data_IF_011729244599
#
_entry.id   IF_011729244599
#
_cell.length_a   1.000
_cell.length_b   1.000
_cell.length_c   1.000
_cell.angle_alpha   90.00
_cell.angle_beta   90.00
_cell.angle_gamma   90.00
#
_symmetry.space_group_name_H-M   'P 1'
#
loop_
_entity.id
_entity.type
_entity.pdbx_description
1 polymer ?
#
# COMPACT_ATOMS: atom_id res chain seq x y z
N UNK A 1 -6.66 -35.42 -1.69
CA UNK A 1 -7.97 -34.51 -0.96
C UNK A 1 -8.93 -34.06 -2.04
N UNK A 2 -10.22 -34.22 -1.76
CA UNK A 2 -11.24 -33.56 -2.60
C UNK A 2 -11.62 -31.96 -1.97
N UNK A 3 -12.07 -30.92 -2.52
CA UNK A 3 -12.02 -29.43 -2.30
C UNK A 3 -13.04 -29.73 -0.95
N UNK A 4 -13.84 -30.63 -0.67
CA UNK A 4 -14.50 -30.47 0.62
C UNK A 4 -13.68 -30.88 1.36
N UNK A 5 -13.01 -32.02 1.74
CA UNK A 5 -11.94 -32.29 2.11
C UNK A 5 -10.77 -30.95 3.14
N UNK A 6 -10.64 -30.55 2.04
CA UNK A 6 -9.44 -29.21 1.47
C UNK A 6 -9.70 -28.23 2.59
N UNK A 7 -11.14 -27.90 1.73
CA UNK A 7 -12.06 -27.06 2.95
C UNK A 7 -12.27 -27.15 4.41
N UNK A 8 -12.67 -28.23 4.82
CA UNK A 8 -12.80 -28.93 6.18
C UNK A 8 -11.89 -28.95 6.64
N UNK A 9 -10.23 -29.03 6.00
CA UNK A 9 -9.21 -29.05 6.92
C UNK A 9 -8.16 -27.59 7.02
N UNK A 10 -9.22 -26.84 6.68
CA UNK A 10 -9.40 -25.19 6.50
C UNK A 10 -8.13 -24.90 5.53
N UNK A 11 -7.55 -25.29 4.75
CA UNK A 11 -6.84 -25.44 3.31
C UNK A 11 -7.43 -24.78 2.17
N UNK A 12 -7.31 -22.88 2.84
CA UNK A 12 -8.10 -22.28 1.87
C UNK A 12 -7.31 -21.88 0.83
N UNK A 13 -5.73 -21.77 1.06
CA UNK A 13 -4.84 -21.47 0.09
C UNK A 13 -4.76 -22.60 -0.89
N UNK A 14 -4.55 -23.52 -0.39
CA UNK A 14 -4.49 -25.10 -1.71
C UNK A 14 -5.46 -24.60 -1.91
N UNK A 15 -6.68 -24.72 -1.98
CA UNK A 15 -7.77 -24.56 -2.98
C UNK A 15 -7.96 -23.52 -3.98
N UNK A 16 -7.82 -22.38 -3.78
CA UNK A 16 -7.20 -20.92 -4.75
C UNK A 16 -6.27 -21.45 -5.70
N UNK A 17 -5.20 -21.85 -5.29
CA UNK A 17 -4.03 -22.71 -6.20
C UNK A 17 -4.99 -23.50 -7.09
N UNK A 18 -5.23 -24.25 -6.77
CA UNK A 18 -5.84 -25.32 -7.05
C UNK A 18 -7.21 -24.94 -8.60
N UNK A 19 -8.02 -24.25 -7.59
CA UNK A 19 -9.20 -24.64 -8.32
C UNK A 19 -10.07 -23.30 -9.23
N UNK A 20 -9.22 -21.74 -8.37
CA UNK A 20 -9.69 -20.32 -8.73
C UNK A 20 -9.81 -20.38 -10.34
N UNK A 21 -8.43 -20.50 -11.02
CA UNK A 21 -8.61 -20.12 -12.28
C UNK A 21 -9.28 -20.52 -13.24
N UNK A 22 -9.80 -21.92 -13.21
CA UNK A 22 -10.28 -23.02 -13.34
C UNK A 22 -11.83 -23.13 -13.37
N UNK A 23 -12.21 -22.02 -12.40
CA UNK A 23 -13.94 -21.80 -11.98
C UNK A 23 -13.86 -20.48 -12.50
N UNK A 24 -12.96 -19.42 -12.27
CA UNK A 24 -13.19 -17.99 -12.88
C UNK A 24 -13.79 -18.56 -14.50
N UNK A 25 -12.50 -19.44 -15.36
CA UNK A 25 -12.98 -19.38 -17.14
C UNK A 25 -13.90 -20.14 -16.91
N UNK A 26 -14.17 -21.51 -16.44
CA UNK A 26 -15.62 -22.06 -16.77
C UNK A 26 -16.67 -21.68 -17.15
N UNK A 27 -17.48 -22.12 -18.01
CA UNK A 27 -18.63 -21.59 -18.03
C UNK A 27 -19.75 -22.93 -17.55
N UNK A 28 -20.79 -22.21 -16.51
CA UNK A 28 -21.24 -23.46 -15.72
C UNK A 28 -23.37 -23.38 -16.51
N UNK A 29 -23.35 -25.00 -16.64
CA UNK A 29 -24.84 -24.93 -17.59
C UNK A 29 -25.13 -25.93 -16.73
N UNK A 30 -26.21 -25.18 -16.12
CA UNK A 30 -27.77 -26.28 -14.95
C UNK A 30 -27.63 -27.36 -15.77
N UNK A 31 -27.90 -27.76 -16.57
CA UNK A 31 -28.87 -29.34 -17.26
C UNK A 31 -27.71 -29.42 -17.47
N UNK A 32 -26.33 -29.50 -17.77
CA UNK A 32 -25.24 -30.45 -17.67
C UNK A 32 -24.80 -31.81 -16.94
N UNK A 33 -24.36 -32.97 -17.59
CA UNK A 33 -23.97 -33.94 -16.26
C UNK A 33 -23.02 -34.04 -14.89
N UNK A 34 -22.23 -32.92 -15.49
CA UNK A 34 -21.12 -32.55 -14.68
C UNK A 34 -21.20 -31.42 -13.81
N UNK A 35 -22.50 -30.73 -14.23
CA UNK A 35 -23.05 -29.21 -13.28
C UNK A 35 -23.00 -29.57 -11.49
N UNK A 36 -23.39 -30.21 -11.09
CA UNK A 36 -23.16 -30.39 -9.52
C UNK A 36 -21.93 -30.74 -8.97
N UNK A 37 -21.10 -31.04 -10.22
CA UNK A 37 -19.62 -31.14 -9.39
C UNK A 37 -18.73 -29.90 -9.92
N UNK A 38 -19.41 -28.57 -11.08
CA UNK A 38 -18.89 -27.54 -10.96
C UNK A 38 -19.22 -26.91 -10.50
N UNK A 39 -20.49 -27.02 -9.86
CA UNK A 39 -20.92 -25.96 -8.90
C UNK A 39 -20.44 -26.40 -7.70
N UNK A 40 -20.23 -27.18 -6.90
CA UNK A 40 -19.56 -27.76 -5.58
C UNK A 40 -18.26 -27.40 -5.93
N UNK A 41 -17.44 -27.34 -6.65
CA UNK A 41 -16.29 -26.43 -6.56
C UNK A 41 -16.07 -25.11 -6.49
N UNK A 42 -17.30 -24.09 -7.90
CA UNK A 42 -17.53 -22.95 -7.47
C UNK A 42 -17.87 -22.46 -5.94
N UNK A 43 -18.87 -22.95 -5.27
CA UNK A 43 -19.48 -23.34 -3.99
C UNK A 43 -17.99 -23.14 -3.01
N UNK A 44 -17.48 -24.06 -3.05
CA UNK A 44 -16.14 -24.09 -2.32
C UNK A 44 -14.64 -23.14 -2.52
N UNK A 45 -14.68 -22.92 -3.49
CA UNK A 45 -13.71 -21.78 -4.06
C UNK A 45 -13.88 -20.44 -3.31
N UNK A 46 -15.57 -19.86 -3.65
CA UNK A 46 -15.90 -18.94 -3.39
C UNK A 46 -15.95 -18.67 -2.03
N UNK A 47 -16.06 -19.70 -0.82
CA UNK A 47 -16.45 -19.89 0.51
C UNK A 47 -14.80 -19.56 0.92
N UNK A 48 -13.58 -20.34 0.38
CA UNK A 48 -12.81 -20.76 1.09
C UNK A 48 -11.93 -19.15 0.31
N UNK A 49 -11.88 -18.21 -0.51
CA UNK A 49 -11.91 -16.67 -1.10
C UNK A 49 -12.35 -16.04 0.14
N UNK A 50 -13.10 -16.29 0.60
CA UNK A 50 -13.91 -15.41 1.74
C UNK A 50 -13.53 -15.55 3.23
N UNK A 51 -13.04 -17.07 3.11
CA UNK A 51 -12.42 -17.13 4.38
C UNK A 51 -11.32 -16.95 4.99
N UNK A 52 -10.18 -17.14 3.62
CA UNK A 52 -8.96 -16.53 3.55
C UNK A 52 -8.83 -14.84 3.12
N UNK A 53 -10.25 -14.27 3.32
CA UNK A 53 -10.04 -12.66 3.04
C UNK A 53 -9.54 -12.03 1.74
N UNK A 54 -9.76 -12.73 0.47
CA UNK A 54 -9.59 -12.87 -0.72
C UNK A 54 -11.11 -12.05 -1.43
N UNK A 55 -11.56 -10.99 -0.43
CA UNK A 55 -12.63 -10.16 -0.53
C UNK A 55 -12.85 -10.11 -2.21
N UNK A 56 -11.80 -9.58 -2.97
CA UNK A 56 -12.26 -9.10 -4.52
C UNK A 56 -12.56 -10.49 -5.40
N UNK A 57 -12.16 -11.35 -5.20
CA UNK A 57 -12.14 -12.93 -5.74
C UNK A 57 -13.57 -13.56 -5.51
N UNK A 58 -13.82 -13.70 -3.92
CA UNK A 58 -15.08 -13.37 -3.61
C UNK A 58 -16.42 -13.09 -4.64
N UNK A 59 -16.11 -11.71 -4.95
CA UNK A 59 -17.05 -10.44 -5.60
C UNK A 59 -16.87 -11.02 -7.19
N UNK A 60 -16.02 -11.57 -7.37
CA UNK A 60 -16.32 -11.85 -8.94
C UNK A 60 -16.76 -12.71 -9.36
N UNK A 61 -16.22 -14.08 -8.39
CA UNK A 61 -17.16 -15.26 -8.12
C UNK A 61 -18.79 -15.52 -7.52
N UNK A 62 -19.09 -13.90 -7.09
CA UNK A 62 -20.56 -13.63 -7.22
C UNK A 62 -21.77 -13.66 -7.92
N UNK A 63 -20.33 -12.82 -8.79
CA UNK A 63 -20.98 -11.76 -9.87
C UNK A 63 -21.33 -13.19 -10.83
N UNK A 64 -20.33 -14.19 -11.33
CA UNK A 64 -20.19 -15.42 -11.67
C UNK A 64 -21.22 -15.73 -11.45
N UNK A 65 -22.03 -16.70 -10.18
CA UNK A 65 -22.77 -16.94 -9.78
C UNK A 65 -24.51 -16.32 -10.09
N UNK A 66 -24.63 -14.99 -9.74
CA UNK A 66 -25.43 -14.03 -10.26
C UNK A 66 -26.13 -14.47 -11.77
N UNK A 67 -24.86 -14.43 -12.68
CA UNK A 67 -24.78 -14.43 -14.26
C UNK A 67 -25.26 -15.72 -14.61
N UNK A 68 -24.94 -16.80 -14.28
CA UNK A 68 -24.54 -18.26 -14.55
C UNK A 68 -25.67 -19.50 -14.02
N UNK A 69 -25.88 -18.77 -12.75
CA UNK A 69 -26.43 -19.96 -12.09
C UNK A 69 -27.66 -19.41 -11.10
N UNK A 70 -28.75 -19.22 -10.96
CA UNK A 70 -30.12 -18.40 -10.76
C UNK A 70 -29.96 -18.48 -8.93
N UNK A 71 -29.49 -17.24 -8.35
CA UNK A 71 -29.05 -17.28 -6.73
C UNK A 71 -30.29 -18.27 -5.86
N UNK A 72 -31.66 -18.06 -6.34
CA UNK A 72 -32.50 -18.95 -5.84
C UNK A 72 -32.77 -20.66 -6.25
N UNK A 73 -32.17 -21.02 -7.27
CA UNK A 73 -32.23 -22.29 -8.12
C UNK A 73 -32.27 -23.23 -6.14
N UNK A 74 -32.62 -24.23 -6.48
CA UNK A 74 -32.52 -25.21 -5.37
C UNK A 74 -31.26 -25.95 -5.17
N UNK A 75 -30.67 -26.07 -6.14
CA UNK A 75 -29.06 -26.28 -5.59
C UNK A 75 -28.32 -25.51 -4.48
N UNK A 76 -28.82 -24.77 -3.93
CA UNK A 76 -28.43 -23.79 -3.39
C UNK A 76 -29.18 -24.02 -1.93
N UNK A 77 -28.76 -24.78 -0.61
CA UNK A 77 -29.50 -24.62 0.57
C UNK A 77 -29.91 -22.83 1.04
N UNK A 78 -30.68 -23.19 1.62
CA UNK A 78 -31.04 -21.57 2.61
C UNK A 78 -29.89 -21.38 2.90
N UNK A 79 -28.77 -21.84 4.03
CA UNK A 79 -28.04 -21.73 4.86
C UNK A 79 -26.89 -21.07 3.96
N UNK A 80 -26.98 -22.28 2.66
CA UNK A 80 -25.45 -21.47 1.41
C UNK A 80 -25.77 -19.55 1.16
N UNK A 81 -27.18 -19.60 0.67
CA UNK A 81 -27.69 -18.22 0.26
C UNK A 81 -27.45 -17.07 1.40
N UNK A 82 -27.52 -17.62 2.39
CA UNK A 82 -27.18 -16.89 3.40
C UNK A 82 -25.63 -16.33 4.02
N UNK A 83 -25.08 -17.44 3.68
CA UNK A 83 -23.55 -17.45 3.87
C UNK A 83 -23.24 -16.72 2.87
N UNK A 84 -23.56 -16.65 1.91
CA UNK A 84 -22.89 -15.93 0.37
C UNK A 84 -23.52 -14.06 0.78
N UNK A 85 -24.42 -14.09 0.95
CA UNK A 85 -25.25 -12.99 0.95
C UNK A 85 -24.68 -11.73 2.03
N UNK A 86 -23.95 -13.04 3.24
CA UNK A 86 -22.95 -12.56 4.41
C UNK A 86 -22.01 -12.09 4.24
N UNK A 87 -21.26 -13.14 3.49
CA UNK A 87 -19.85 -12.75 3.27
C UNK A 87 -19.65 -11.52 1.64
N UNK A 88 -20.72 -11.53 0.57
CA UNK A 88 -20.41 -10.36 -0.19
C UNK A 88 -20.81 -9.12 0.57
N UNK A 89 -21.93 -8.75 1.23
CA UNK A 89 -21.98 -7.89 2.30
C UNK A 89 -20.99 -6.85 3.01
N UNK A 90 -20.00 -8.51 3.61
CA UNK A 90 -18.39 -8.09 4.14
C UNK A 90 -17.62 -7.39 3.05
N UNK A 91 -18.04 -8.20 2.12
CA UNK A 91 -16.63 -8.24 0.73
C UNK A 91 -17.37 -6.72 0.27
N UNK A 92 -18.13 -6.03 0.11
CA UNK A 92 -18.67 -5.12 -0.31
C UNK A 92 -17.97 -3.73 0.53
N UNK A 93 -18.29 -3.62 1.92
CA UNK A 93 -17.89 -3.19 3.07
C UNK A 93 -16.54 -2.70 2.96
N UNK A 94 -15.69 -3.78 3.01
CA UNK A 94 -13.97 -4.00 2.28
C UNK A 94 -13.73 -3.22 0.77
N UNK A 95 -14.55 -3.40 -0.03
CA UNK A 95 -14.57 -2.33 -1.16
C UNK A 95 -14.53 -0.93 -0.99
N UNK A 96 -15.99 -0.61 -0.35
CA UNK A 96 -16.45 0.93 0.10
C UNK A 96 -15.27 1.87 0.75
N UNK A 97 -14.93 1.11 1.74
CA UNK A 97 -14.18 1.60 2.87
C UNK A 97 -12.69 1.63 2.10
N UNK A 98 -11.89 0.58 1.10
CA UNK A 98 -11.06 0.79 0.52
C UNK A 98 -11.19 0.88 -1.31
N UNK A 99 -11.94 1.72 -1.24
CA UNK A 99 -12.11 2.17 -3.31
C UNK A 99 -11.04 2.28 -3.98
N UNK A 100 -9.79 2.74 -3.19
CA UNK A 100 -8.40 3.61 -3.61
C UNK A 100 -8.10 1.66 -4.82
N UNK A 101 -8.11 0.46 -4.24
CA UNK A 101 -7.34 -0.63 -4.31
C UNK A 101 -8.44 -1.40 -5.16
N UNK A 102 -9.83 -0.74 -5.58
CA UNK A 102 -10.92 -2.22 -5.79
C UNK A 102 -10.91 -1.59 -7.67
N UNK A 103 -11.05 -0.53 -7.86
CA UNK A 103 -11.16 0.23 -9.06
C UNK A 103 -12.38 0.09 -9.36
N UNK A 104 -13.10 0.02 -8.45
CA UNK A 104 -14.73 0.20 -8.90
C UNK A 104 -15.47 1.50 -8.84
N UNK A 105 -16.39 1.91 -9.36
CA UNK A 105 -17.11 3.16 -8.76
C UNK A 105 -17.85 3.04 -7.62
N UNK A 106 -17.93 3.85 -6.65
CA UNK A 106 -18.56 4.56 -5.39
C UNK A 106 -20.04 3.60 -5.46
N UNK A 107 -20.88 4.32 -6.39
CA UNK A 107 -22.15 4.47 -6.56
C UNK A 107 -22.69 2.57 -6.85
N UNK A 108 -21.65 2.30 -7.89
CA UNK A 108 -21.54 0.83 -8.12
C UNK A 108 -21.95 -0.14 -6.81
N UNK A 109 -21.30 0.07 -6.03
CA UNK A 109 -20.99 -0.55 -4.48
C UNK A 109 -21.98 -0.15 -3.65
N UNK A 110 -22.41 0.75 -3.31
CA UNK A 110 -23.55 1.42 -2.66
C UNK A 110 -24.66 0.66 -3.47
N UNK A 111 -25.34 0.91 -4.76
CA UNK A 111 -26.15 0.04 -5.24
C UNK A 111 -26.13 -1.62 -5.29
N UNK A 112 -24.75 -1.78 -5.22
CA UNK A 112 -24.96 -3.48 -4.47
C UNK A 112 -25.19 -4.42 -3.43
N UNK A 113 -24.78 -3.16 -2.39
CA UNK A 113 -24.76 -3.34 -0.63
C UNK A 113 -26.39 -3.30 -0.49
N UNK A 114 -27.14 -2.18 -1.30
CA UNK A 114 -28.21 -2.07 -1.03
C UNK A 114 -29.12 -3.67 -1.55
N UNK A 115 -29.14 -4.00 -2.75
CA UNK A 115 -29.29 -4.73 -3.19
C UNK A 115 -29.55 -6.28 -2.24
N UNK A 116 -27.99 -6.52 -2.22
CA UNK A 116 -27.89 -7.92 -1.15
C UNK A 116 -28.32 -7.43 0.58
N UNK A 117 -28.09 -6.18 0.66
CA UNK A 117 -29.65 -6.14 1.93
C UNK A 117 -30.48 -7.18 1.33
N UNK A 118 -31.51 -6.36 0.58
CA UNK A 118 -33.04 -6.01 -0.15
C UNK A 118 -32.95 -7.99 -0.08
N UNK A 119 -32.16 -8.69 -0.57
CA UNK A 119 -32.06 -9.76 -1.03
C UNK A 119 -31.53 -10.66 0.19
N UNK A 120 -31.05 -10.83 1.14
CA UNK A 120 -30.72 -11.28 2.87
C UNK A 120 -32.15 -11.62 3.27
N UNK A 121 -32.92 -10.19 3.27
CA UNK A 121 -34.17 -10.16 4.22
C UNK A 121 -35.21 -10.78 3.54
N UNK A 122 -34.85 -11.16 2.02
CA UNK A 122 -36.29 -12.20 1.37
C UNK A 122 -35.92 -13.53 1.94
N UNK A 123 -34.14 -13.88 1.70
CA UNK A 123 -34.17 -15.17 2.01
C UNK A 123 -34.22 -15.68 3.34
N UNK A 124 -34.03 -14.62 4.88
CA UNK A 124 -34.72 -14.72 5.97
C UNK A 124 -35.89 -14.98 6.05
N UNK A 125 -36.86 -14.62 5.26
CA UNK A 125 -38.77 -14.47 5.58
C UNK A 125 -39.10 -15.83 4.99
N UNK A 126 -38.29 -16.35 3.88
CA UNK A 126 -38.40 -17.51 3.19
C UNK A 126 -38.35 -18.90 3.71
N UNK A 127 -37.63 -18.52 4.97
CA UNK A 127 -37.28 -20.20 5.61
C UNK A 127 -38.02 -19.78 7.37
N UNK A 128 -38.22 -18.61 7.95
CA UNK A 128 -38.10 -18.29 9.08
C UNK A 128 -36.97 -17.74 9.82
N UNK A 129 -35.79 -17.78 9.33
CA UNK A 129 -34.39 -17.32 9.61
C UNK A 129 -34.54 -16.22 10.62
N UNK A 130 -33.65 -15.86 11.91
CA UNK A 130 -33.41 -15.18 12.36
C UNK A 130 -32.07 -14.08 11.24
N UNK A 131 -32.35 -12.87 11.40
CA UNK A 131 -31.04 -12.21 11.16
C UNK A 131 -29.72 -12.60 12.01
N UNK A 132 -29.09 -12.64 11.28
CA UNK A 132 -27.64 -13.00 12.56
C UNK A 132 -27.08 -11.80 12.93
N UNK A 133 -26.25 -12.32 14.16
CA UNK A 133 -25.20 -10.82 14.56
C UNK A 133 -24.42 -10.63 13.75
N UNK A 134 -23.57 -11.26 13.16
CA UNK A 134 -22.82 -11.04 12.07
C UNK A 134 -23.04 -9.64 10.99
N UNK A 135 -24.91 -10.45 10.58
CA UNK A 135 -24.90 -9.44 9.31
C UNK A 135 -25.73 -8.08 10.33
N UNK A 136 -26.09 -8.16 10.92
CA UNK A 136 -26.46 -6.63 11.74
C UNK A 136 -25.09 -5.68 12.38
N UNK A 137 -24.07 -6.36 12.75
CA UNK A 137 -23.56 -5.52 12.68
C UNK A 137 -22.62 -4.75 11.52
N UNK A 138 -22.56 -5.71 10.31
CA UNK A 138 -22.24 -5.17 9.08
C UNK A 138 -23.50 -4.19 8.32
N UNK A 139 -24.41 -4.39 8.93
CA UNK A 139 -25.66 -3.20 8.26
C UNK A 139 -25.09 -1.68 8.86
N UNK A 140 -25.33 -2.55 10.44
CA UNK A 140 -24.60 -1.19 11.55
C UNK A 140 -23.92 -0.24 10.78
N UNK A 141 -22.74 -1.03 10.14
CA UNK A 141 -21.56 -0.21 9.18
C UNK A 141 -22.24 0.48 8.02
N UNK A 142 -22.74 -0.15 7.33
CA UNK A 142 -23.35 0.26 6.44
C UNK A 142 -24.05 1.68 6.55
N UNK A 143 -25.29 1.73 7.73
CA UNK A 143 -26.05 2.76 8.14
C UNK A 143 -24.98 3.75 8.52
N UNK A 144 -24.20 3.73 9.50
CA UNK A 144 -23.32 4.44 10.04
C UNK A 144 -22.18 5.03 8.77
N UNK A 145 -21.84 4.71 7.99
CA UNK A 145 -21.34 4.93 6.32
C UNK A 145 -22.34 6.16 5.85
N UNK A 146 -23.71 5.70 5.81
CA UNK A 146 -24.57 6.65 5.37
C UNK A 146 -24.70 8.33 6.02
N UNK A 147 -23.92 8.12 7.29
CA UNK A 147 -24.24 8.99 8.56
C UNK A 147 -22.72 9.87 8.47
N UNK A 148 -21.82 9.40 7.47
CA UNK A 148 -20.63 9.78 7.87
C UNK A 148 -19.63 9.73 9.14
N UNK A 149 -20.32 8.02 9.48
CA UNK A 149 -19.36 7.98 10.54
C UNK A 149 -18.87 6.49 10.41
N UNK A 150 -17.26 6.68 9.95
CA UNK A 150 -16.72 5.54 9.65
C UNK A 150 -15.94 4.28 10.70
N UNK A 151 -15.73 3.23 10.08
CA UNK A 151 -15.10 1.99 10.78
C UNK A 151 -13.30 2.58 11.20
N UNK A 152 -12.89 1.73 11.68
CA UNK A 152 -11.33 2.44 11.99
C UNK A 152 -10.75 0.88 12.37
N UNK A 153 -9.43 0.43 12.12
CA UNK A 153 -8.76 -0.38 12.51
C UNK A 153 -7.63 0.28 13.26
N UNK A 154 -6.98 -0.83 14.07
CA UNK A 154 -5.28 -0.84 14.60
C UNK A 154 -4.57 -1.99 14.59
N UNK A 155 -3.46 -1.38 13.97
CA UNK A 155 -2.43 -2.13 13.72
C UNK A 155 -1.20 -2.14 14.67
N UNK A 156 -0.97 -2.64 15.48
CA UNK A 156 0.34 -3.03 16.89
C UNK A 156 1.03 -4.07 16.93
N UNK A 157 2.50 -3.92 16.47
CA UNK A 157 3.52 -4.85 16.54
C UNK A 157 4.27 -4.14 17.16
N UNK A 158 5.48 -5.21 17.93
CA UNK A 158 6.08 -5.28 19.21
C UNK A 158 7.61 -4.91 18.41
N UNK A 159 8.19 -3.83 18.92
CA UNK A 159 9.65 -3.64 18.07
C UNK A 159 10.72 -4.29 19.34
N UNK A 160 11.80 -4.75 19.00
CA UNK A 160 12.70 -5.47 19.98
C UNK A 160 13.60 -4.78 20.70
N UNK A 161 13.24 -3.03 20.80
CA UNK A 161 14.51 -2.37 21.21
C UNK A 161 13.32 -1.19 21.86
N UNK A 162 13.95 -0.56 22.40
CA UNK A 162 13.44 0.68 23.74
C UNK A 162 13.60 2.14 22.63
N UNK A 163 12.67 2.69 22.48
CA UNK A 163 12.94 4.15 22.17
C UNK A 163 13.16 5.10 22.93
N UNK A 164 13.13 6.38 22.87
CA UNK A 164 13.49 7.07 24.35
C UNK A 164 12.55 8.14 24.47
N UNK A 165 11.49 7.67 24.15
CA UNK A 165 10.19 8.60 24.43
C UNK A 165 8.83 7.73 24.34
N UNK A 166 7.75 8.09 24.90
CA UNK A 166 6.48 7.37 25.01
C UNK A 166 5.71 9.12 23.77
N UNK A 167 5.18 8.37 22.86
CA UNK A 167 4.50 9.62 22.10
C UNK A 167 2.83 9.27 21.06
N UNK A 168 2.33 9.94 21.03
CA UNK A 168 0.96 9.78 20.10
C UNK A 168 1.45 10.67 18.98
N UNK A 169 1.70 10.39 17.89
CA UNK A 169 1.98 11.24 16.62
C UNK A 169 0.24 11.73 16.13
N UNK A 170 0.14 12.97 15.66
CA UNK A 170 -0.69 13.37 14.49
C UNK A 170 -1.20 13.07 13.20
N UNK A 171 -1.43 12.20 12.75
CA UNK A 171 -1.23 12.03 11.59
C UNK A 171 -2.44 12.22 10.53
N UNK A 172 -3.63 12.57 10.78
CA UNK A 172 -4.78 13.34 10.08
C UNK A 172 -4.60 13.86 8.54
N UNK A 173 -3.36 14.45 8.75
CA UNK A 173 -3.20 14.93 7.34
C UNK A 173 -2.04 13.25 6.24
N UNK A 174 -2.13 12.35 6.41
CA UNK A 174 -1.95 11.31 5.86
C UNK A 174 -3.00 10.28 5.97
N UNK A 175 -3.66 10.45 5.08
CA UNK A 175 -4.83 9.70 4.79
C UNK A 175 -4.33 8.44 4.40
N UNK A 176 -4.80 7.37 4.86
CA UNK A 176 -6.12 7.18 5.99
C UNK A 176 -5.48 7.21 7.14
N UNK A 177 -3.98 7.30 7.57
CA UNK A 177 -3.85 7.17 8.95
C UNK A 177 -4.04 8.28 9.95
N UNK A 178 -4.47 8.33 10.94
CA UNK A 178 -5.16 9.04 12.02
C UNK A 178 -3.95 9.04 12.93
N UNK A 179 -3.38 8.36 13.86
CA UNK A 179 -2.37 8.65 14.97
C UNK A 179 -1.49 7.11 15.09
N UNK A 180 0.00 7.40 15.37
CA UNK A 180 0.75 6.34 15.36
C UNK A 180 0.94 6.96 17.33
N UNK A 181 0.52 5.82 18.31
CA UNK A 181 1.16 5.36 19.30
C UNK A 181 2.41 4.58 19.54
N UNK A 182 3.45 5.16 20.36
CA UNK A 182 4.87 4.84 20.42
C UNK A 182 4.72 4.74 21.78
N UNK A 183 4.79 3.26 22.32
CA UNK A 183 4.64 2.89 24.22
C UNK A 183 5.54 2.21 24.11
N UNK A 184 6.09 2.12 25.23
CA UNK A 184 6.99 1.10 26.01
C UNK A 184 6.15 -0.09 26.55
N UNK A 185 6.75 -1.24 26.50
CA UNK A 185 6.44 -2.44 26.91
C UNK A 185 7.24 -3.08 27.98
N UNK A 186 7.37 -3.47 28.74
CA UNK A 186 8.48 -4.33 29.51
C UNK A 186 8.12 -5.55 30.04
N UNK A 187 8.88 -6.43 29.58
CA UNK A 187 9.05 -7.84 29.86
C UNK A 187 10.11 -8.44 30.66
N UNK A 188 9.96 -8.13 32.14
CA UNK A 188 10.74 -8.74 32.81
C UNK A 188 11.71 -7.70 33.12
N UNK A 189 12.85 -7.89 32.80
CA UNK A 189 13.69 -6.79 32.71
C UNK A 189 14.13 -6.31 31.70
N UNK A 190 13.69 -6.13 30.17
CA UNK A 190 14.17 -5.61 29.29
C UNK A 190 12.58 -4.80 29.10
N UNK A 191 13.23 -3.82 28.62
CA UNK A 191 12.17 -2.87 27.72
C UNK A 191 11.96 -2.97 25.99
N UNK A 192 11.07 -2.77 25.78
CA UNK A 192 10.22 -3.31 24.28
C UNK A 192 9.80 -1.63 23.73
N UNK A 193 9.37 -1.79 22.86
CA UNK A 193 8.53 -0.79 22.02
C UNK A 193 7.19 -1.29 21.27
N UNK A 194 6.43 -1.05 21.79
CA UNK A 194 4.97 -0.90 20.51
C UNK A 194 4.56 0.85 19.49
N UNK A 195 4.20 -0.05 18.96
CA UNK A 195 4.17 0.94 17.59
C UNK A 195 2.66 0.80 17.28
N UNK A 196 1.62 1.71 17.39
CA UNK A 196 0.12 0.94 17.36
C UNK A 196 0.02 2.29 16.40
N UNK A 197 -0.34 1.92 15.11
CA UNK A 197 -1.40 2.84 14.19
C UNK A 197 -2.80 2.65 14.33
N UNK A 198 -3.23 3.84 14.34
CA UNK A 198 -4.76 3.80 14.22
C UNK A 198 -4.88 4.68 12.64
N UNK A 199 -6.02 3.60 11.94
CA UNK A 199 -6.28 4.12 10.71
C UNK A 199 -7.39 3.97 9.96
N UNK A 200 -8.16 4.98 9.48
CA UNK A 200 -9.15 5.13 8.83
C UNK A 200 -9.93 3.57 7.82
N UNK A 201 -10.76 3.26 8.23
CA UNK A 201 -11.74 2.07 7.05
C UNK A 201 -12.06 0.61 7.51
N UNK A 202 -11.24 -0.18 6.71
CA UNK A 202 -12.32 -2.08 6.70
C UNK A 202 -10.68 -2.78 6.69
N UNK A 203 -10.72 -3.57 7.25
CA UNK A 203 -9.69 -4.43 6.97
C UNK A 203 -10.30 -5.78 7.85
N UNK A 204 -9.67 -7.15 7.04
CA UNK A 204 -9.69 -8.32 7.93
C UNK A 204 -8.69 -8.32 8.74
N UNK A 205 -9.07 -8.63 10.06
CA UNK A 205 -8.40 -8.34 11.71
C UNK A 205 -8.17 -9.97 11.53
N UNK A 206 -6.89 -10.10 10.92
CA UNK A 206 -6.04 -11.26 10.46
C UNK A 206 -4.48 -10.89 10.88
N UNK A 207 -3.79 -11.11 11.82
CA UNK A 207 -2.39 -11.27 12.04
C UNK A 207 -1.50 -10.97 10.88
N UNK A 208 -1.78 -12.28 9.29
CA UNK A 208 -1.24 -12.39 8.58
C UNK A 208 -1.36 -12.57 7.06
N UNK A 209 -2.77 -11.97 7.49
CA UNK A 209 -3.73 -12.06 6.22
C UNK A 209 -3.02 -11.68 4.99
N UNK A 210 -2.89 -11.76 3.77
CA UNK A 210 -2.01 -12.18 2.60
C UNK A 210 -2.81 -10.66 1.46
N UNK A 211 -4.06 -10.23 2.05
CA UNK A 211 -4.48 -9.72 1.25
C UNK A 211 -5.67 -9.61 0.32
N UNK A 212 -6.39 -8.97 -0.16
CA UNK A 212 -8.07 -8.65 -0.78
C UNK A 212 -8.08 -10.00 -1.92
N UNK A 213 -6.90 -10.05 -2.60
CA UNK A 213 -6.27 -10.71 -4.30
C UNK A 213 -6.01 -11.85 -3.81
N UNK A 214 -5.72 -13.08 -4.38
CA UNK A 214 -5.15 -14.12 -4.67
C UNK A 214 -4.07 -13.93 -5.46
N UNK A 215 -3.86 -12.89 -6.56
CA UNK A 215 -2.99 -12.83 -7.48
C UNK A 215 -2.08 -11.61 -6.92
N UNK A 216 -2.33 -10.74 -6.03
CA UNK A 216 -1.66 -9.45 -5.23
C UNK A 216 -1.31 -9.76 -4.30
N UNK A 217 -1.26 -11.61 -3.62
CA UNK A 217 -0.78 -11.22 -2.21
C UNK A 217 0.99 -11.41 -1.24
N UNK A 218 0.57 -10.66 -0.72
CA UNK A 218 1.70 -10.15 -0.02
C UNK A 218 2.01 -10.81 1.63
N UNK A 219 2.44 -11.05 2.38
CA UNK A 219 2.66 -11.57 3.28
C UNK A 219 2.40 -10.47 4.52
N UNK A 220 1.18 -10.45 5.34
CA UNK A 220 1.61 -9.35 6.60
C UNK A 220 1.14 -8.25 6.10
N UNK A 221 -0.36 -8.01 4.87
CA UNK A 221 -0.54 -6.83 4.08
C UNK A 221 -0.70 -5.62 5.25
N UNK A 222 -1.59 -5.94 6.23
CA UNK A 222 -1.84 -4.70 7.01
C UNK A 222 -0.36 -4.05 7.69
N UNK A 223 0.62 -5.02 8.30
CA UNK A 223 1.47 -4.18 8.64
C UNK A 223 2.43 -3.67 7.39
N UNK A 224 2.52 -3.97 6.44
CA UNK A 224 2.52 -3.47 5.26
C UNK A 224 2.68 -2.33 4.65
N UNK A 225 1.38 -1.88 4.95
CA UNK A 225 1.06 -0.37 4.69
C UNK A 225 1.36 0.61 5.83
N UNK A 226 1.97 -0.14 7.19
CA UNK A 226 2.61 1.35 7.84
C UNK A 226 3.52 0.84 8.07
N UNK A 227 4.61 0.16 7.67
CA UNK A 227 5.73 -0.33 7.95
C UNK A 227 6.67 0.84 7.11
N UNK A 228 6.15 1.88 6.35
CA UNK A 228 6.92 2.53 5.57
C UNK A 228 6.76 4.25 5.95
N UNK A 229 6.08 4.11 7.00
CA UNK A 229 5.78 5.26 8.34
C UNK A 229 6.63 5.32 9.24
N UNK A 230 6.66 3.75 9.80
CA UNK A 230 7.38 3.91 10.78
C UNK A 230 9.12 3.68 10.51
N UNK A 231 9.26 2.92 9.22
CA UNK A 231 10.79 3.23 9.15
C UNK A 231 10.93 4.60 8.89
N UNK A 232 10.30 5.65 7.98
CA UNK A 232 10.58 6.79 8.40
C UNK A 232 10.91 7.96 9.56
N UNK A 233 10.14 7.32 10.43
CA UNK A 233 10.40 7.58 11.86
C UNK A 233 11.59 7.05 12.84
N UNK A 234 11.91 5.67 12.40
CA UNK A 234 12.92 5.36 12.72
C UNK A 234 14.24 5.95 12.40
N UNK A 235 14.02 6.12 10.98
CA UNK A 235 15.14 6.93 10.28
C UNK A 235 15.29 7.98 10.80
N UNK A 236 14.66 8.96 11.13
CA UNK A 236 14.87 10.36 11.66
C UNK A 236 15.68 10.87 12.77
N UNK A 237 15.00 9.88 13.53
CA UNK A 237 15.83 9.07 15.08
C UNK A 237 17.48 8.89 14.62
N UNK A 238 17.52 7.81 13.61
CA UNK A 238 18.75 7.66 13.48
C UNK A 238 19.62 8.56 13.00
N UNK A 239 19.29 9.60 12.09
CA UNK A 239 19.72 11.04 12.13
C UNK A 239 19.78 12.00 12.90
N UNK A 240 18.89 12.11 13.60
CA UNK A 240 19.49 12.95 14.57
C UNK A 240 20.15 12.81 15.79
N UNK A 241 20.67 11.13 15.38
CA UNK A 241 21.84 10.52 17.00
C UNK A 241 22.65 9.78 15.61
N UNK A 242 23.17 10.53 14.62
CA UNK A 242 24.57 9.66 14.05
C UNK A 242 25.20 8.52 14.59
N UNK A 243 25.68 7.27 14.04
CA UNK A 243 26.41 6.18 14.36
C UNK A 243 25.54 5.14 14.87
N UNK A 244 24.48 5.33 15.49
CA UNK A 244 23.34 4.44 16.13
C UNK A 244 22.93 3.74 15.13
N UNK A 245 22.63 2.43 15.51
CA UNK A 245 21.98 1.38 14.35
C UNK A 245 20.53 1.49 14.73
N UNK A 246 19.37 1.69 13.19
CA UNK A 246 18.04 1.62 13.45
C UNK A 246 18.10 0.25 12.49
N UNK A 247 17.58 -0.32 12.69
CA UNK A 247 17.24 -2.04 12.05
C UNK A 247 16.11 -1.51 11.08
N UNK A 248 16.09 -1.59 9.64
CA UNK A 248 14.58 -1.63 9.59
C UNK A 248 13.80 -2.66 9.96
N UNK A 249 12.46 -2.04 9.86
CA UNK A 249 11.40 -3.42 10.01
C UNK A 249 10.98 -4.09 8.92
N UNK A 250 11.29 -4.98 7.96
CA UNK A 250 10.28 -5.63 7.09
C UNK A 250 9.41 -6.43 7.65
N UNK A 251 8.57 -6.75 6.80
CA UNK A 251 7.23 -7.53 7.41
C UNK A 251 7.21 -9.09 7.36
N UNK A 252 8.38 -9.66 7.65
CA UNK A 252 8.94 -10.59 7.71
C UNK A 252 9.62 -10.62 8.93
N UNK A 253 10.39 -9.48 9.97
CA UNK A 253 10.84 -9.64 10.79
C UNK A 253 9.44 -9.13 12.14
N UNK A 254 8.50 -9.23 11.56
CA UNK A 254 7.41 -8.63 12.87
C UNK A 254 7.28 -10.36 13.31
N UNK A 255 7.61 -10.32 14.57
CA UNK A 255 6.85 -11.77 15.52
C UNK A 255 5.70 -11.42 16.14
N UNK A 256 5.60 -10.42 16.62
CA UNK A 256 4.03 -9.89 17.18
C UNK A 256 3.34 -9.21 16.58
N UNK A 257 2.08 -9.22 16.42
CA UNK A 257 1.06 -8.22 15.43
C UNK A 257 -0.31 -8.56 16.08
N UNK A 258 -0.64 -7.51 16.54
CA UNK A 258 -2.24 -7.42 16.85
C UNK A 258 -3.18 -6.33 15.19
N UNK A 259 -3.99 -7.12 15.06
CA UNK A 259 -4.54 -5.94 14.38
C UNK A 259 -6.50 -5.99 14.81
N UNK A 260 -7.02 -5.50 14.71
CA UNK A 260 -8.21 -4.63 15.57
C UNK A 260 -9.19 -3.93 14.78
N UNK A 261 -10.60 -5.02 14.32
CA UNK A 261 -11.45 -3.83 13.62
C UNK A 261 -12.53 -3.12 15.07
N UNK A 262 -12.56 -1.86 15.00
CA UNK A 262 -13.64 -1.24 15.08
C UNK A 262 -14.32 -1.13 14.68
N UNK A 263 -15.97 -0.73 14.86
CA UNK A 263 -17.12 0.21 14.58
C UNK A 263 -16.83 1.71 14.95
N UNK A 264 -17.52 1.86 14.07
CA UNK A 264 -17.83 3.58 14.21
C UNK A 264 -17.89 4.17 16.03
N UNK A 265 -18.39 3.59 16.51
CA UNK A 265 -18.26 3.40 17.96
C UNK A 265 -17.67 3.64 19.04
N UNK A 266 -16.29 3.11 18.76
CA UNK A 266 -15.32 2.12 19.26
C UNK A 266 -16.17 0.79 19.66
N UNK A 267 -16.62 -0.01 19.58
CA UNK A 267 -16.93 -1.15 19.49
C UNK A 267 -16.32 -2.40 18.79
N UNK A 268 -15.51 -2.98 19.43
CA UNK A 268 -14.57 -4.56 18.64
C UNK A 268 -15.41 -4.53 17.82
N UNK A 269 -14.84 -5.03 16.52
CA UNK A 269 -15.43 -6.07 15.48
C UNK A 269 -14.74 -7.10 15.63
N UNK A 270 -13.81 -7.62 15.34
CA UNK A 270 -13.13 -8.69 15.24
C UNK A 270 -11.61 -7.97 15.95
N UNK A 271 -10.54 -9.03 16.27
CA UNK A 271 -9.57 -8.82 16.94
C UNK A 271 -8.97 -10.29 16.63
N UNK A 272 -7.24 -10.20 16.39
CA UNK A 272 -6.10 -11.11 15.79
C UNK A 272 -4.96 -10.72 16.84
N UNK A 273 -4.31 -11.18 17.64
CA UNK A 273 -3.04 -11.59 18.09
C UNK A 273 -2.41 -12.79 17.29
N UNK A 274 -1.22 -12.33 16.99
CA UNK A 274 -0.34 -13.69 16.89
C UNK A 274 0.56 -13.29 17.17
N UNK A 275 1.48 -14.44 16.81
CA UNK A 275 3.17 -14.49 17.52
C UNK A 275 3.67 -15.83 16.19
N UNK A 276 4.74 -14.24 15.14
CA UNK A 276 5.28 -15.66 14.07
C UNK A 276 6.87 -15.68 14.52
N UNK A 277 7.19 -17.41 15.33
CA UNK A 277 8.42 -17.19 15.87
C UNK A 277 9.60 -17.87 14.58
N UNK A 278 9.54 -17.32 13.62
CA UNK A 278 10.33 -17.85 12.27
C UNK A 278 11.09 -16.15 11.82
N UNK A 279 10.72 -15.25 12.37
CA UNK A 279 11.29 -14.18 11.80
C UNK A 279 12.55 -13.95 12.19
N UNK A 280 13.16 -13.55 11.31
CA UNK A 280 14.66 -12.87 12.04
C UNK A 280 15.20 -12.29 12.81
N UNK A 281 16.01 -13.06 13.85
CA UNK A 281 16.35 -12.02 15.02
C UNK A 281 17.42 -10.67 14.39
N UNK A 282 16.98 -9.91 15.08
CA UNK A 282 17.82 -8.29 15.08
C UNK A 282 18.11 -7.95 16.13
N UNK A 283 19.60 -8.03 16.43
CA UNK A 283 20.35 -8.26 17.52
C UNK A 283 21.47 -6.33 17.52
N UNK A 284 21.25 -5.89 18.84
CA UNK A 284 22.29 -4.78 19.06
C UNK A 284 21.59 -3.58 20.10
N UNK A 285 22.37 -3.52 21.59
CA UNK A 285 22.41 -2.67 22.26
C UNK A 285 23.36 -2.08 21.94
N UNK A 286 22.53 -0.77 22.11
CA UNK A 286 23.31 1.12 21.98
C UNK A 286 22.52 1.59 22.73
N UNK A 287 22.65 2.67 24.12
CA UNK A 287 22.24 2.93 24.50
C UNK A 287 22.21 4.58 24.17
N UNK A 288 20.98 5.13 24.52
CA UNK A 288 20.46 6.40 23.77
C UNK A 288 20.61 7.83 24.48
N UNK A 289 20.01 8.78 23.47
CA UNK A 289 20.21 9.90 23.76
C UNK A 289 18.73 10.04 24.06
N UNK A 290 18.58 11.29 25.08
CA UNK A 290 17.05 11.58 25.82
C UNK A 290 16.42 12.29 25.04
N UNK A 291 15.28 12.19 24.65
CA UNK A 291 14.12 13.06 23.28
C UNK A 291 13.13 13.63 24.69
N UNK A 292 13.07 13.96 25.44
CA UNK A 292 12.86 14.49 26.57
C UNK A 292 11.90 15.96 26.02
N UNK A 293 12.47 16.39 25.20
CA UNK A 293 11.88 17.53 24.43
C UNK A 293 10.67 17.62 23.62
N UNK A 294 9.47 17.54 24.42
CA UNK A 294 8.26 18.00 23.58
C UNK A 294 8.44 18.92 22.06
N UNK A 295 9.41 19.91 22.20
CA UNK A 295 9.61 20.59 20.36
C UNK A 295 10.35 19.82 19.32
N UNK A 296 10.94 18.69 20.01
CA UNK A 296 11.97 17.87 19.09
C UNK A 296 11.21 16.50 18.59
N UNK A 297 9.89 15.97 19.32
CA UNK A 297 9.20 15.30 19.18
C UNK A 297 7.86 15.57 18.10
N UNK A 298 7.35 17.15 18.11
CA UNK A 298 6.70 18.05 17.12
C UNK A 298 7.22 18.17 15.83
N UNK A 299 8.57 18.51 15.80
CA UNK A 299 9.31 18.89 14.70
C UNK A 299 9.51 17.38 14.05
N UNK A 300 9.57 16.59 14.66
CA UNK A 300 9.51 15.15 14.03
C UNK A 300 8.34 14.48 13.78
N UNK A 301 7.15 14.80 14.25
CA UNK A 301 5.82 14.62 13.95
C UNK A 301 5.85 15.20 12.31
N UNK A 302 6.08 16.77 12.19
CA UNK A 302 6.29 17.29 10.85
C UNK A 302 6.97 16.83 9.66
N UNK A 303 8.37 16.15 9.86
CA UNK A 303 8.81 15.78 9.15
C UNK A 303 8.52 14.05 8.10
N UNK A 304 7.85 13.58 9.36
CA UNK A 304 6.70 11.88 9.00
C UNK A 304 5.87 12.59 8.00
N UNK A 305 5.19 13.75 8.46
CA UNK A 305 3.74 13.95 7.49
C UNK A 305 4.27 14.95 5.88
N UNK A 306 5.85 15.45 5.69
CA UNK A 306 6.14 16.05 4.81
C UNK A 306 6.84 15.15 4.11
N UNK A 307 6.65 13.69 4.49
CA UNK A 307 7.95 12.79 3.82
C UNK A 307 7.03 11.30 3.53
N UNK A 308 6.35 11.50 4.16
CA UNK A 308 5.19 10.33 3.70
C UNK A 308 4.27 10.27 2.62
N UNK A 309 4.50 11.03 1.78
CA UNK A 309 3.94 10.82 0.02
C UNK A 309 4.05 9.95 -0.37
N UNK A 310 5.90 9.41 -0.21
CA UNK A 310 6.43 8.85 -1.70
C UNK A 310 6.92 7.32 -1.09
N UNK A 311 6.01 6.52 -0.94
CA UNK A 311 6.53 4.91 -0.60
C UNK A 311 7.94 4.22 -0.88
N UNK A 312 8.40 4.72 -2.39
CA UNK A 312 9.42 4.19 -2.92
C UNK A 312 10.75 5.20 -2.68
N UNK A 313 10.46 6.24 -2.54
CA UNK A 313 11.37 6.76 -2.07
C UNK A 313 12.02 6.96 -0.26
N UNK A 314 10.85 6.71 0.25
CA UNK A 314 10.94 6.67 1.44
C UNK A 314 11.82 5.20 1.74
N UNK A 315 11.85 4.21 1.31
CA UNK A 315 12.25 2.91 1.23
C UNK A 315 14.08 2.97 1.12
N UNK A 316 14.08 3.85 -0.50
CA UNK A 316 15.39 3.96 -0.65
C UNK A 316 16.56 5.07 -0.23
N UNK A 317 15.77 5.50 0.58
CA UNK A 317 16.02 7.16 1.34
C UNK A 317 16.84 6.46 2.13
N UNK A 318 16.10 5.41 2.87
CA UNK A 318 16.31 5.24 4.28
C UNK A 318 17.59 3.58 4.06
N UNK A 319 17.90 2.90 3.21
CA UNK A 319 18.30 1.93 2.77
C UNK A 319 19.60 2.67 2.06
N UNK A 320 19.47 4.24 2.13
CA UNK A 320 20.35 4.95 1.38
C UNK A 320 21.42 5.11 3.36
N UNK A 321 20.60 5.82 3.84
CA UNK A 321 20.87 6.02 5.66
C UNK A 321 22.08 5.55 6.23
N UNK A 322 21.24 3.78 5.75
CA UNK A 322 21.76 2.54 6.87
C UNK A 322 23.38 2.65 6.02
N UNK A 323 23.41 2.44 5.08
CA UNK A 323 24.42 2.43 4.30
C UNK A 323 25.79 3.15 4.48
N UNK A 324 24.78 5.03 5.04
CA UNK A 324 25.83 5.78 5.25
C UNK A 324 26.57 5.08 6.88
N UNK A 325 25.65 4.95 7.77
CA UNK A 325 26.09 4.52 9.27
C UNK A 325 27.15 3.04 9.21
N UNK A 326 26.97 2.76 8.43
CA UNK A 326 27.77 1.49 7.87
C UNK A 326 29.15 1.46 7.15
N UNK A 327 29.04 3.02 6.97
CA UNK A 327 30.29 3.41 6.35
C UNK A 327 30.29 3.04 4.73
N UNK A 328 29.56 2.39 4.09
CA UNK A 328 29.10 2.20 3.02
C UNK A 328 28.73 3.43 1.30
N UNK A 329 29.74 4.45 2.09
CA UNK A 329 29.27 5.55 1.23
C UNK A 329 28.52 5.63 -0.53
N UNK A 330 29.38 4.87 -0.98
CA UNK A 330 29.32 4.65 -2.34
C UNK A 330 27.70 3.98 -2.55
N UNK A 331 27.72 2.99 -2.26
CA UNK A 331 26.16 2.34 -2.19
C UNK A 331 25.12 3.37 -1.87
N UNK A 332 25.35 3.91 -0.69
CA UNK A 332 24.28 4.70 -0.24
C UNK A 332 24.52 6.17 -1.51
N UNK A 333 25.13 7.02 -1.75
CA UNK A 333 25.08 7.94 -3.12
C UNK A 333 24.38 7.23 -4.33
N UNK A 334 24.72 6.02 -4.43
CA UNK A 334 23.76 5.25 -5.84
C UNK A 334 22.50 5.09 -5.28
N UNK A 335 22.31 5.06 -4.21
CA UNK A 335 20.85 4.35 -3.88
C UNK A 335 20.17 5.90 -3.59
N UNK A 336 20.83 7.42 -3.48
CA UNK A 336 20.43 8.36 -3.00
C UNK A 336 19.97 8.85 -4.56
N UNK A 337 20.55 8.46 -5.63
CA UNK A 337 20.84 9.34 -6.91
C UNK A 337 19.30 7.87 -7.26
N UNK A 338 19.11 7.21 -6.93
CA UNK A 338 18.02 6.40 -7.37
C UNK A 338 16.28 6.76 -6.28
N UNK A 339 16.65 7.64 -5.05
CA UNK A 339 15.48 7.83 -4.39
C UNK A 339 14.86 9.01 -5.06
N UNK A 340 16.21 10.19 -6.14
CA UNK A 340 15.61 11.54 -6.67
C UNK A 340 14.94 11.13 -7.78
N UNK A 341 14.92 9.64 -8.47
CA UNK A 341 14.12 9.45 -9.40
C UNK A 341 13.02 9.01 -9.07
N UNK A 342 12.62 8.17 -7.82
CA UNK A 342 11.43 8.00 -7.68
C UNK A 342 10.20 8.94 -7.15
N UNK A 343 10.99 10.21 -6.34
CA UNK A 343 10.85 11.31 -5.52
C UNK A 343 9.98 12.33 -6.94
N UNK A 344 11.06 12.35 -8.10
CA UNK A 344 10.72 12.91 -9.04
C UNK A 344 9.45 12.36 -10.00
N UNK A 345 9.33 10.59 -9.94
CA UNK A 345 8.22 10.11 -11.13
C UNK A 345 6.93 10.73 -9.83
N UNK A 346 6.95 10.29 -8.47
CA UNK A 346 5.62 10.45 -7.55
C UNK A 346 5.31 11.74 -7.98
N UNK A 347 6.15 13.31 -7.70
CA UNK A 347 5.51 14.38 -7.64
C UNK A 347 5.22 14.57 -8.80
N UNK A 348 6.00 14.44 -10.13
CA UNK A 348 5.20 14.46 -11.45
C UNK A 348 3.60 13.79 -11.55
N UNK A 349 3.72 12.73 -11.23
CA UNK A 349 2.54 12.24 -11.03
C UNK A 349 1.48 13.01 -10.58
N UNK A 350 1.78 13.13 -9.20
CA UNK A 350 0.98 14.25 -8.46
C UNK A 350 0.73 15.21 -9.25
N UNK A 351 1.22 15.96 -9.56
CA UNK A 351 1.35 17.60 -10.61
C UNK A 351 0.19 16.99 -11.45
N UNK A 352 0.81 16.28 -12.49
CA UNK A 352 -0.48 15.64 -13.31
C UNK A 352 -2.04 15.60 -13.27
N UNK A 353 -2.49 14.59 -11.83
CA UNK A 353 -3.67 14.43 -11.41
C UNK A 353 -4.15 15.61 -10.91
N UNK A 354 -3.04 16.41 -10.18
CA UNK A 354 -3.94 17.93 -9.80
C UNK A 354 -4.31 18.70 -11.02
N UNK A 355 -3.33 19.05 -12.09
CA UNK A 355 -3.71 19.95 -13.07
C UNK A 355 -4.08 19.02 -14.48
N UNK A 356 -5.35 17.93 -14.30
CA UNK A 356 -6.04 17.33 -15.17
C UNK A 356 -5.22 16.85 -16.65
N UNK A 357 -4.13 16.24 -16.24
CA UNK A 357 -3.00 16.13 -17.55
C UNK A 357 -2.17 14.95 -17.48
N UNK A 358 -3.10 13.94 -17.19
CA UNK A 358 -2.57 12.38 -16.22
C UNK A 358 -2.74 11.88 -17.28
N UNK A 359 -3.80 11.50 -18.60
CA UNK A 359 -3.30 10.89 -19.30
C UNK A 359 -2.22 11.17 -20.59
N UNK A 360 -2.17 12.60 -21.00
CA UNK A 360 -1.01 13.23 -21.68
C UNK A 360 0.92 12.52 -20.82
N UNK A 361 0.39 13.05 -19.39
CA UNK A 361 2.12 13.16 -18.87
C UNK A 361 2.31 11.40 -18.94
N UNK A 362 1.12 10.09 -18.61
CA UNK A 362 1.28 8.58 -18.55
C UNK A 362 1.50 8.58 -20.25
N UNK A 363 0.91 8.92 -21.24
CA UNK A 363 1.58 8.78 -22.99
C UNK A 363 2.96 8.77 -22.88
N UNK A 364 3.28 10.45 -22.30
CA UNK A 364 5.22 10.53 -22.35
C UNK A 364 5.60 10.18 -21.55
N UNK A 365 5.29 9.79 -20.59
CA UNK A 365 6.20 8.92 -19.45
C UNK A 365 6.90 8.01 -20.19
N UNK A 366 5.30 7.10 -20.75
CA UNK A 366 5.75 5.51 -21.18
C UNK A 366 6.16 5.81 -22.43
N UNK A 367 6.68 7.08 -23.13
CA UNK A 367 6.78 7.13 -24.66
C UNK A 367 8.23 6.76 -24.76
N UNK A 368 8.91 6.23 -25.59
CA UNK A 368 10.38 5.55 -25.96
C UNK A 368 10.98 6.37 -27.27
N UNK A 369 11.34 7.48 -27.02
CA UNK A 369 12.23 8.46 -27.74
C UNK A 369 13.28 7.94 -28.56
N UNK A 370 13.81 7.62 -30.01
CA UNK A 370 15.46 7.55 -30.40
C UNK A 370 16.44 8.40 -30.78
N UNK A 371 17.32 8.56 -30.10
CA UNK A 371 18.11 9.70 -31.23
C UNK A 371 17.74 9.35 -32.65
N UNK A 372 18.00 8.41 -32.78
CA UNK A 372 17.19 7.88 -34.15
C UNK A 372 16.53 8.38 -35.30
N UNK A 373 15.03 9.19 -34.38
CA UNK A 373 14.33 9.27 -34.98
C UNK A 373 14.42 10.49 -35.28
N UNK A 374 15.59 11.33 -35.43
CA UNK A 374 15.86 12.63 -35.36
C UNK A 374 16.98 12.80 -36.29
N UNK A 375 18.12 11.98 -36.63
CA UNK A 375 19.18 11.38 -36.99
C UNK A 375 19.75 11.08 -38.56
N UNK A 376 19.74 12.61 -39.13
CA UNK A 376 20.22 12.45 -40.97
C UNK A 376 20.71 11.37 -41.44
N UNK A 377 21.55 10.76 -40.59
CA UNK A 377 22.33 9.80 -40.96
C UNK A 377 21.90 8.63 -41.21
N UNK A 378 21.30 8.34 -40.01
CA UNK A 378 19.90 6.70 -39.81
C UNK A 378 19.05 7.16 -41.14
N UNK A 379 18.21 8.15 -41.38
CA UNK A 379 17.56 8.45 -42.52
C UNK A 379 17.89 8.51 -43.73
N UNK A 380 19.09 8.63 -43.81
CA UNK A 380 19.59 8.20 -45.35
C UNK A 380 20.62 6.59 -45.41
N UNK A 381 20.08 5.98 -44.19
CA UNK A 381 20.81 4.77 -44.38
C UNK A 381 19.48 3.48 -45.28
N UNK A 382 19.92 2.88 -45.55
CA UNK A 382 19.19 1.83 -45.86
C UNK A 382 18.40 0.46 -45.21
N UNK A 383 18.92 0.82 -43.54
CA UNK A 383 18.44 0.01 -42.73
C UNK A 383 16.74 0.54 -42.36
N UNK A 384 16.07 -0.61 -42.52
CA UNK A 384 14.50 -0.42 -42.11
C UNK A 384 14.47 -0.78 -40.42
N UNK A 385 15.29 -1.30 -40.00
CA UNK A 385 15.71 -1.66 -38.57
C UNK A 385 16.31 -0.76 -37.69
N UNK A 386 15.71 -0.19 -36.79
CA UNK A 386 16.37 0.72 -35.42
C UNK A 386 16.88 -0.26 -34.88
N UNK A 387 18.49 -0.20 -34.21
CA UNK A 387 18.61 -0.75 -33.11
C UNK A 387 18.50 -0.98 -31.81
N UNK A 388 18.10 0.13 -31.79
CA UNK A 388 17.38 0.30 -30.51
C UNK A 388 15.95 1.09 -30.36
N UNK A 389 15.04 0.57 -30.07
CA UNK A 389 13.42 1.22 -29.67
C UNK A 389 13.16 2.27 -29.16
N UNK A 390 14.07 3.08 -28.36
CA UNK A 390 14.11 4.84 -27.89
C UNK A 390 14.48 4.25 -26.21
N UNK A 391 14.68 5.42 -25.18
CA UNK A 391 14.66 5.46 -24.22
C UNK A 391 13.58 6.12 -23.67
N UNK A 392 13.26 5.80 -22.42
CA UNK A 392 12.15 6.65 -21.85
C UNK A 392 12.34 7.90 -21.56
N UNK A 393 11.41 8.87 -21.05
CA UNK A 393 12.01 10.41 -20.98
C UNK A 393 12.91 10.37 -19.95
N UNK A 394 13.92 11.48 -19.95
CA UNK A 394 15.61 11.54 -18.96
C UNK A 394 14.07 12.27 -17.88
N UNK A 395 14.90 12.50 -16.31
CA UNK A 395 14.27 13.41 -15.24
C UNK A 395 13.91 14.35 -15.58
N UNK A 396 14.89 14.92 -16.33
CA UNK A 396 14.78 16.41 -16.61
C UNK A 396 13.56 16.79 -18.15
N UNK A 397 13.64 15.55 -19.12
CA UNK A 397 12.42 15.71 -19.78
C UNK A 397 10.88 15.86 -18.88
N UNK A 398 10.67 15.10 -18.02
CA UNK A 398 9.22 15.13 -16.78
C UNK A 398 9.19 16.66 -16.82
N UNK A 399 10.18 17.58 -16.31
CA UNK A 399 9.96 18.98 -15.87
C UNK A 399 9.62 19.88 -17.36
N UNK A 400 10.83 19.72 -18.02
CA UNK A 400 10.03 20.15 -19.60
C UNK A 400 8.73 20.09 -19.81
N UNK A 401 8.05 18.75 -19.77
CA UNK A 401 7.03 18.50 -20.04
C UNK A 401 6.22 19.13 -19.09
N UNK A 402 5.83 19.71 -18.63
CA UNK A 402 5.26 20.13 -17.38
C UNK A 402 5.50 21.43 -17.80
N UNK A 403 6.69 22.50 -18.91
CA UNK A 403 7.01 23.48 -18.50
C UNK A 403 6.25 23.74 -19.70
N UNK A 404 6.76 22.84 -20.50
CA UNK A 404 5.79 23.07 -22.10
C UNK A 404 3.96 23.30 -22.06
N UNK A 405 3.97 22.01 -21.18
CA UNK A 405 2.56 22.67 -20.52
C UNK A 405 2.23 23.67 -20.05
N UNK A 406 2.91 24.71 -19.78
CA UNK A 406 2.48 25.85 -18.86
C UNK A 406 2.27 25.40 -17.47
N UNK A 407 2.40 24.21 -17.09
CA UNK A 407 2.06 24.14 -15.75
C UNK A 407 2.20 25.04 -14.85
N UNK A 408 4.31 24.35 -15.31
CA UNK A 408 4.73 25.23 -14.53
C UNK A 408 5.72 26.41 -15.21
N UNK A 409 6.12 27.36 -14.40
CA UNK A 409 7.01 28.79 -14.76
C UNK A 409 8.18 28.24 -15.39
N UNK A 410 9.07 28.93 -15.79
CA UNK A 410 10.34 29.33 -16.15
C UNK A 410 11.13 29.07 -15.18
N UNK A 411 10.85 29.41 -13.96
CA UNK A 411 11.65 29.72 -12.56
C UNK A 411 11.53 28.84 -11.38
N UNK A 412 10.49 28.14 -11.63
CA UNK A 412 9.84 26.67 -11.22
C UNK A 412 10.77 25.47 -12.10
N UNK A 413 11.11 25.66 -13.05
CA UNK A 413 11.60 24.87 -14.19
C UNK A 413 12.93 24.94 -13.83
N UNK A 414 13.58 26.04 -13.75
CA UNK A 414 14.95 26.14 -13.19
C UNK A 414 15.56 25.64 -12.14
N UNK A 415 14.44 26.03 -11.07
CA UNK A 415 15.20 25.34 -9.45
C UNK A 415 14.69 24.27 -9.58
N UNK A 416 13.87 23.11 -10.05
CA UNK A 416 14.08 21.88 -9.90
C UNK A 416 15.05 21.34 -11.03
N UNK A 417 15.35 21.79 -12.08
CA UNK A 417 16.47 21.16 -12.66
C UNK A 417 17.82 21.69 -12.12
N UNK A 418 17.86 22.46 -11.48
CA UNK A 418 19.11 22.81 -10.22
C UNK A 418 19.54 21.78 -9.53
N UNK A 419 17.85 21.72 -8.62
CA UNK A 419 17.76 20.65 -7.30
C UNK A 419 18.26 19.23 -7.68
N UNK A 420 17.85 18.60 -8.91
CA UNK A 420 18.13 17.75 -9.65
C UNK A 420 19.07 16.87 -9.96
N UNK A 421 19.75 18.49 -10.30
CA UNK A 421 21.38 18.11 -10.59
C UNK A 421 22.59 17.91 -9.34
N UNK A 422 21.77 18.71 -8.35
CA UNK A 422 22.50 18.58 -7.35
C UNK A 422 22.27 17.37 -6.55
N UNK A 423 21.03 16.85 -6.22
CA UNK A 423 20.74 15.71 -5.88
C UNK A 423 21.62 14.64 -6.52
N UNK A 424 22.10 14.65 -7.62
CA UNK A 424 22.66 13.22 -8.51
C UNK A 424 24.02 13.85 -8.53
N UNK A 425 24.54 14.71 -8.50
CA UNK A 425 26.33 14.96 -8.40
C UNK A 425 26.31 14.40 -10.03
N UNK A 426 25.88 14.84 -11.10
CA UNK A 426 25.91 13.79 -12.19
C UNK A 426 27.33 13.78 -12.32
N UNK A 427 28.62 14.74 -12.48
CA UNK A 427 30.06 14.33 -11.80
C UNK A 427 30.78 12.74 -11.56
N UNK A 428 30.05 13.55 -9.87
CA UNK A 428 30.15 12.53 -9.03
C UNK A 428 29.64 10.80 -9.26
N UNK A 429 28.21 10.91 -10.28
CA UNK A 429 27.44 9.37 -10.60
C UNK A 429 28.43 8.95 -11.95
N UNK A 430 29.07 9.93 -12.30
CA UNK A 430 29.87 9.48 -13.59
C UNK A 430 30.77 8.63 -13.36
N UNK A 431 31.69 9.24 -12.32
CA UNK A 431 32.71 8.58 -11.83
C UNK A 431 32.40 7.23 -11.25
N UNK A 432 31.40 7.48 -10.22
CA UNK A 432 30.80 5.95 -9.24
C UNK A 432 30.58 4.57 -10.68
N UNK A 433 29.91 5.30 -11.80
CA UNK A 433 29.08 4.02 -12.30
C UNK A 433 30.54 3.66 -13.74
N UNK A 434 31.62 4.64 -13.57
CA UNK A 434 32.67 4.46 -14.08
C UNK A 434 33.59 3.57 -13.54
N UNK A 435 33.38 3.05 -12.20
CA UNK A 435 34.25 2.11 -11.11
C UNK A 435 35.05 3.01 -9.92
N UNK A 436 35.05 4.02 -10.06
CA UNK A 436 35.70 5.55 -9.09
C UNK A 436 35.13 5.32 -7.58
N UNK A 437 35.25 4.14 -6.93
CA UNK A 437 34.63 3.93 -5.83
C UNK A 437 34.99 4.63 -4.63
N UNK A 438 36.09 4.78 -4.49
CA UNK A 438 37.05 5.88 -3.57
C UNK A 438 36.39 7.26 -3.18
N UNK A 439 35.60 8.18 -4.43
CA UNK A 439 35.16 9.53 -4.95
C UNK A 439 34.35 10.22 -3.89
N UNK A 440 33.55 8.82 -3.05
CA UNK A 440 32.11 9.71 -2.25
C UNK A 440 32.40 9.50 -0.67
N UNK A 441 32.13 11.28 -0.31
CA UNK A 441 32.85 11.26 0.87
C UNK A 441 31.20 11.27 1.47
N UNK A 442 31.09 11.33 2.61
CA UNK A 442 30.39 12.03 3.93
C UNK A 442 29.30 13.45 3.46
N UNK A 443 30.77 14.35 3.20
CA UNK A 443 30.12 15.82 3.03
C UNK A 443 29.36 15.84 1.72
N UNK A 444 29.59 14.70 0.47
CA UNK A 444 29.05 14.93 -0.48
C UNK A 444 27.45 14.10 -0.78
N UNK A 445 27.52 13.09 0.56
CA UNK A 445 26.33 12.45 1.01
C UNK A 445 24.98 13.45 1.54
N UNK A 446 25.89 14.44 2.32
CA UNK A 446 24.77 15.07 2.94
C UNK A 446 24.57 16.17 2.34
N UNK A 447 25.16 17.09 1.11
CA UNK A 447 25.06 18.05 0.27
C UNK A 447 23.67 17.07 -0.77
N UNK A 448 23.69 15.93 -0.76
CA UNK A 448 22.75 15.12 -2.49
C UNK A 448 21.50 15.21 -1.50
N UNK A 449 21.71 14.62 0.55
CA UNK A 449 20.89 14.36 0.98
C UNK A 449 20.22 16.16 1.68
N UNK A 450 20.29 16.77 2.04
CA UNK A 450 19.70 18.60 2.07
C UNK A 450 19.12 18.86 0.59
N UNK A 451 19.89 18.81 -0.86
CA UNK A 451 19.41 18.84 -2.30
C UNK A 451 18.03 17.73 -2.27
N UNK A 452 17.65 16.92 -1.81
CA UNK A 452 16.81 15.90 -1.75
C UNK A 452 15.57 16.56 -1.13
N UNK A 453 15.75 16.85 0.27
CA UNK A 453 14.74 17.64 1.14
C UNK A 453 14.47 18.65 0.56
N UNK A 454 15.20 19.77 0.12
CA UNK A 454 14.69 21.02 -0.97
C UNK A 454 13.73 20.29 -1.86
N UNK A 455 14.58 19.51 -2.75
CA UNK A 455 13.47 19.20 -4.17
C UNK A 455 12.09 18.84 -3.73
N UNK A 456 12.21 17.67 -2.67
CA UNK A 456 10.89 17.39 -2.21
C UNK A 456 9.99 18.47 -1.51
N UNK A 457 9.78 19.21 -0.44
CA UNK A 457 9.60 20.57 -0.41
C UNK A 457 9.39 21.62 -1.42
N UNK A 458 10.00 21.43 -2.46
CA UNK A 458 9.63 22.28 -3.78
C UNK A 458 8.81 21.96 -4.43
N UNK A 459 8.63 20.75 -5.05
CA UNK A 459 7.55 20.09 -5.56
C UNK A 459 6.26 20.25 -5.04
N UNK A 460 6.34 19.57 -3.25
CA UNK A 460 4.85 20.01 -2.59
C UNK A 460 4.88 21.16 -2.93
N UNK A 461 5.36 22.35 -2.18
CA UNK A 461 4.86 23.72 -2.87
C UNK A 461 3.85 23.97 -4.40
N UNK A 462 4.66 23.51 -5.10
CA UNK A 462 4.13 23.62 -6.56
C UNK A 462 2.58 22.92 -6.59
N UNK A 463 2.46 21.60 -5.75
CA UNK A 463 1.59 21.02 -5.95
C UNK A 463 0.49 21.79 -5.61
N UNK A 464 0.76 22.32 -4.21
CA UNK A 464 -0.42 23.34 -3.40
C UNK A 464 -0.35 24.24 -3.48
N UNK A 465 0.25 25.28 -4.52
CA UNK A 465 -0.23 26.52 -5.36
C UNK A 465 -1.07 26.08 -6.59
N UNK A 466 -0.62 24.85 -6.91
CA UNK A 466 -2.17 24.41 -7.91
C UNK A 466 -3.29 23.72 -7.82
N UNK A 467 -3.13 23.25 -6.33
CA UNK A 467 -4.78 22.94 -5.80
C UNK A 467 -5.42 23.97 -5.32
N UNK A 468 -4.55 25.03 -4.76
CA UNK A 468 -5.29 26.50 -4.28
C UNK A 468 -5.99 26.91 -5.96
N UNK A 469 -5.30 27.17 -7.12
CA UNK A 469 -5.86 27.88 -8.14
C UNK A 469 -7.06 26.88 -8.83
N UNK A 470 -7.37 26.06 -8.59
CA UNK A 470 -8.21 25.33 -8.90
C UNK A 470 -9.42 25.10 -7.96
N UNK A 471 -9.58 25.69 -6.78
CA UNK A 471 -10.81 26.21 -6.01
C UNK A 471 -11.18 27.37 -5.98
#
# INVERSE_FOLDING_TARGET
MNIVEMYNAKKYDDIMEKYLNSVKIRKIKPHKKEAPIQLLELKYTMLASYMAGYYFDYLELCNKIINEVPFMDEFWQPQDRVAIAEAALDSLLFCLFNNNECKLQETDIIKNIENIITTFIEICKDFDGKLSEFYLKRKKIYEDYKKGLFPYFKVKYLYPYELPFEYEFDLKQCTPYISLDVKHFKRDVDVYTWFEFKISGYTKADSFWSGPSWDNRKKNLNALRTLPMLNSMLLYLANATPGKFRPLFCAEQIMSIDVTQFMSDNEILNLCIATDFSAQWVGGNAPEVDWTQQGALQHLNELIVKVYGSKHFVMQFQQAKNNISAGLYTESFLIFCSCSEALIYHWCGELAKTTDCIDEYEAFSKSKISKCDSCNFYDSSKSKEKPYNGMEPSLFGHIDFFFRKLIITNTQKKELVRLIAMCKNDSLRNDVIHGRTNMVSLRSLNETEKALFELQSYFQKIVEEKINANV
#
